data_IF_011776618065
#
_entry.id   IF_011776618065
#
_cell.length_a   1.000
_cell.length_b   1.000
_cell.length_c   1.000
_cell.angle_alpha   90.00
_cell.angle_beta   90.00
_cell.angle_gamma   90.00
#
_symmetry.space_group_name_H-M   'P 1'
#
loop_
_entity.id
_entity.type
_entity.pdbx_description
1 polymer ?
#
# COMPACT_ATOMS: atom_id res chain seq x y z
N UNK A 1 27.57 2.27 -4.30
CA UNK A 1 26.32 2.27 -5.60
C UNK A 1 25.34 2.58 -4.71
N UNK A 2 24.29 3.18 -4.96
CA UNK A 2 23.18 3.12 -3.84
C UNK A 2 22.24 2.19 -4.06
N UNK A 3 21.47 2.16 -2.88
CA UNK A 3 20.56 1.05 -2.99
C UNK A 3 19.60 1.62 -3.69
N UNK A 4 19.08 0.72 -4.82
CA UNK A 4 17.76 1.33 -5.58
C UNK A 4 16.72 0.25 -4.72
N UNK A 5 15.49 1.39 -4.32
CA UNK A 5 14.01 0.56 -3.81
C UNK A 5 13.05 0.96 -5.19
N UNK A 6 12.49 0.18 -5.71
CA UNK A 6 12.00 0.20 -7.05
C UNK A 6 10.34 0.41 -6.08
N UNK A 7 9.80 1.28 -6.77
CA UNK A 7 8.08 1.91 -6.23
C UNK A 7 7.58 1.37 -7.29
N UNK A 8 6.31 0.37 -6.94
CA UNK A 8 5.30 0.01 -7.65
C UNK A 8 3.73 0.78 -7.19
N UNK A 9 3.15 1.50 -7.93
CA UNK A 9 2.11 2.20 -7.63
C UNK A 9 1.01 1.06 -8.41
N UNK A 10 0.08 0.98 -7.21
CA UNK A 10 -1.32 0.11 -8.18
C UNK A 10 -2.13 1.43 -7.31
N UNK A 11 -3.00 1.62 -8.99
CA UNK A 11 -4.19 2.69 -8.88
C UNK A 11 -5.32 1.71 -9.60
N UNK A 12 -6.58 2.31 -8.84
CA UNK A 12 -8.12 2.25 -9.64
C UNK A 12 -9.25 2.23 -8.50
N UNK A 13 -10.55 1.99 -9.41
CA UNK A 13 -11.28 2.58 -8.52
C UNK A 13 -11.58 1.10 -7.45
N UNK A 14 -12.59 2.31 -6.13
CA UNK A 14 -12.71 1.20 -4.81
C UNK A 14 -13.50 -0.02 -5.39
N UNK A 15 -13.14 -1.34 -4.74
CA UNK A 15 -13.84 -2.29 -4.59
C UNK A 15 -12.99 -3.34 -5.97
N UNK A 16 -12.10 -2.70 -6.77
CA UNK A 16 -11.37 -3.06 -7.76
C UNK A 16 -10.25 -4.00 -7.73
N UNK A 17 -10.31 -4.85 -6.10
CA UNK A 17 -9.28 -5.74 -5.73
C UNK A 17 -8.04 -5.35 -5.71
N UNK A 18 -7.46 -4.01 -5.60
CA UNK A 18 -6.11 -3.39 -5.41
C UNK A 18 -5.74 -3.76 -4.12
N UNK A 19 -6.40 -3.88 -2.92
CA UNK A 19 -5.71 -3.75 -1.69
C UNK A 19 -5.39 -5.87 -1.57
N UNK A 20 -6.31 -6.85 -2.36
CA UNK A 20 -6.31 -8.32 -2.62
C UNK A 20 -4.65 -8.16 -3.14
N UNK A 21 -4.53 -7.53 -4.57
CA UNK A 21 -3.27 -8.02 -5.30
C UNK A 21 -2.22 -7.05 -4.36
N UNK A 22 -1.98 -6.31 -3.45
CA UNK A 22 -1.01 -5.64 -2.76
C UNK A 22 -0.76 -6.75 -1.62
N UNK A 23 -1.33 -7.44 -1.00
CA UNK A 23 -1.20 -8.27 -0.27
C UNK A 23 -0.62 -9.32 -1.41
N UNK A 24 -0.84 -9.97 -1.96
CA UNK A 24 -0.27 -11.24 -2.97
C UNK A 24 1.19 -10.88 -3.22
N UNK A 25 1.24 -9.50 -3.50
CA UNK A 25 2.66 -8.90 -3.96
C UNK A 25 3.52 -9.26 -2.68
N UNK A 26 2.73 -8.52 -1.24
CA UNK A 26 3.88 -8.12 -0.41
C UNK A 26 4.08 -9.81 0.31
N UNK A 27 3.04 -10.44 0.39
CA UNK A 27 3.62 -11.92 0.67
C UNK A 27 4.51 -12.56 -0.42
N UNK A 28 4.70 -12.58 -1.76
CA UNK A 28 5.14 -13.03 -2.42
C UNK A 28 6.60 -12.57 -2.02
N UNK A 29 6.54 -11.07 -2.19
CA UNK A 29 8.24 -10.19 -1.44
C UNK A 29 8.63 -10.91 -0.52
N UNK A 30 7.98 -11.32 0.41
CA UNK A 30 8.12 -11.77 1.60
C UNK A 30 9.09 -13.21 1.73
N UNK A 31 8.25 -13.90 1.14
CA UNK A 31 8.33 -15.36 0.77
C UNK A 31 9.80 -15.73 0.16
N UNK A 32 10.42 -14.55 -0.96
CA UNK A 32 11.22 -14.41 -1.51
C UNK A 32 12.54 -13.96 -1.02
N UNK A 33 12.07 -13.32 0.13
CA UNK A 33 13.40 -12.35 1.20
C UNK A 33 13.68 -11.36 0.96
N UNK A 34 12.43 -10.76 0.48
CA UNK A 34 12.83 -8.96 -0.02
C UNK A 34 11.81 -8.46 0.94
N UNK A 35 12.43 -7.18 1.48
CA UNK A 35 11.76 -6.57 2.20
C UNK A 35 10.45 -5.49 1.33
N UNK A 36 9.05 -5.36 1.64
CA UNK A 36 8.16 -4.68 1.32
C UNK A 36 7.73 -3.47 2.31
N UNK A 37 7.83 -2.25 1.64
CA UNK A 37 6.79 -1.33 2.64
C UNK A 37 5.23 -1.11 1.65
N UNK A 38 4.77 -0.72 2.45
CA UNK A 38 3.59 -0.24 1.67
C UNK A 38 2.56 1.29 2.62
N UNK A 39 2.83 2.16 1.30
CA UNK A 39 1.95 3.42 1.86
C UNK A 39 0.74 3.71 1.18
N UNK A 40 -0.43 3.81 1.69
CA UNK A 40 -1.76 4.10 1.41
C UNK A 40 -2.05 5.55 0.83
N UNK A 41 -2.19 6.08 0.24
CA UNK A 41 -2.78 7.47 0.00
C UNK A 41 -4.50 7.16 0.00
N UNK A 42 -5.15 7.89 0.59
CA UNK A 42 -6.49 8.32 0.44
C UNK A 42 -7.22 9.40 -0.33
N UNK A 43 -7.44 9.30 -1.45
CA UNK A 43 -7.96 10.22 -2.35
C UNK A 43 -9.32 10.99 -1.82
N UNK A 44 -9.92 10.47 -0.88
CA UNK A 44 -10.70 11.68 -0.56
C UNK A 44 -10.81 12.57 1.15
N UNK A 45 -11.01 13.84 0.61
CA UNK A 45 -10.95 14.78 2.08
C UNK A 45 -11.89 14.49 2.87
N UNK A 46 -11.72 13.82 4.05
CA UNK A 46 -12.31 13.29 5.44
C UNK A 46 -12.18 12.69 6.07
N UNK A 47 -12.08 12.52 7.64
CA UNK A 47 -11.08 12.13 8.22
C UNK A 47 -10.83 10.57 7.51
N UNK A 48 -9.71 9.93 7.74
CA UNK A 48 -9.79 8.41 7.24
C UNK A 48 -10.75 7.83 8.05
N UNK A 49 -11.46 7.17 7.23
CA UNK A 49 -12.39 6.44 7.92
C UNK A 49 -11.59 5.09 8.59
N UNK A 50 -11.49 5.08 9.34
CA UNK A 50 -10.46 4.83 10.60
C UNK A 50 -10.52 3.07 10.49
N UNK A 51 -11.57 2.88 10.02
CA UNK A 51 -11.52 1.10 9.69
C UNK A 51 -11.00 0.54 8.87
N UNK A 52 -11.76 0.86 8.07
CA UNK A 52 -10.92 0.99 6.48
C UNK A 52 -9.59 1.29 6.17
N UNK A 53 -8.89 2.16 6.99
CA UNK A 53 -7.68 2.93 6.31
C UNK A 53 -6.70 2.16 7.64
N UNK A 54 -7.18 1.77 8.95
CA UNK A 54 -6.52 0.48 9.66
C UNK A 54 -6.65 -0.86 9.08
N UNK A 55 -7.47 -1.06 8.01
CA UNK A 55 -7.86 -2.88 7.64
C UNK A 55 -6.86 -3.27 6.76
N UNK A 56 -6.46 -2.35 6.03
CA UNK A 56 -5.61 -2.90 4.73
C UNK A 56 -4.04 -2.46 5.34
N UNK A 57 -3.58 -1.08 6.40
CA UNK A 57 -2.28 -1.40 6.71
C UNK A 57 -1.97 -2.66 7.69
N UNK A 58 -3.51 -3.46 8.58
CA UNK A 58 -3.11 -4.59 9.26
C UNK A 58 -2.96 -5.77 8.31
N UNK A 59 -3.71 -5.38 7.29
CA UNK A 59 -3.30 -6.55 6.20
C UNK A 59 -2.22 -6.57 5.61
N UNK A 60 -2.06 -5.49 5.18
CA UNK A 60 -0.12 -5.78 4.56
C UNK A 60 0.90 -6.16 5.70
N UNK A 61 0.86 -5.65 6.83
CA UNK A 61 1.69 -5.82 8.11
C UNK A 61 1.59 -8.11 7.71
N UNK A 62 0.05 -8.12 8.11
CA UNK A 62 -0.04 -9.59 8.30
C UNK A 62 0.78 -10.17 7.12
N UNK A 63 0.29 -9.89 5.84
CA UNK A 63 1.14 -10.50 4.42
C UNK A 63 2.36 -10.12 4.46
N UNK A 64 3.54 -9.68 5.53
CA UNK A 64 4.50 -9.32 5.78
C UNK A 64 5.31 -8.03 4.96
N UNK A 65 4.51 -6.76 5.29
CA UNK A 65 5.19 -6.08 4.84
C UNK A 65 5.94 -5.34 6.56
N UNK A 66 7.48 -4.72 6.48
CA UNK A 66 8.21 -4.30 7.27
C UNK A 66 7.53 -2.81 8.08
N UNK A 67 6.80 -1.91 6.88
CA UNK A 67 5.97 -1.03 7.42
C UNK A 67 4.76 -0.31 6.41
N UNK A 68 3.79 0.00 7.23
CA UNK A 68 2.71 0.43 6.70
C UNK A 68 2.15 1.42 7.12
N UNK A 69 1.62 2.87 6.16
CA UNK A 69 1.52 4.45 6.39
C UNK A 69 0.54 4.73 5.65
N UNK A 70 -0.02 5.40 5.93
CA UNK A 70 -1.07 5.55 5.71
C UNK A 70 -1.11 7.73 5.27
N UNK A 71 -1.34 7.72 4.19
CA UNK A 71 -1.78 9.37 4.13
C UNK A 71 -2.74 10.24 3.81
N UNK A 72 -3.01 11.25 3.30
CA UNK A 72 -4.32 11.84 2.97
C UNK A 72 -4.49 13.35 3.09
N UNK A 73 -4.92 13.74 1.56
CA UNK A 73 -4.46 14.85 0.98
C UNK A 73 -5.78 15.29 0.76
N UNK A 74 -6.20 16.26 0.69
CA UNK A 74 -7.40 17.61 0.64
C UNK A 74 -7.44 18.26 -0.97
N UNK A 75 -8.08 17.06 -1.88
CA UNK A 75 -8.91 17.59 -3.03
C UNK A 75 -9.46 16.63 -3.87
N UNK A 76 -10.49 16.85 -4.40
CA UNK A 76 -11.72 15.71 -5.49
C UNK A 76 -11.10 15.78 -6.67
N UNK A 77 -11.36 14.62 -6.77
CA UNK A 77 -11.67 14.01 -7.97
C UNK A 77 -11.43 12.37 -8.97
N UNK A 78 -12.33 11.80 -8.31
CA UNK A 78 -12.29 10.34 -9.00
C UNK A 78 -11.85 9.09 -8.07
N UNK A 79 -12.25 8.11 -7.43
CA UNK A 79 -11.76 6.89 -6.92
C UNK A 79 -10.28 6.17 -7.07
N UNK A 80 -9.17 7.04 -6.92
CA UNK A 80 -7.81 6.75 -7.38
C UNK A 80 -7.07 6.27 -5.50
N UNK A 81 -7.03 4.91 -5.27
CA UNK A 81 -6.33 4.41 -4.21
C UNK A 81 -4.57 4.28 -4.98
N UNK A 82 -4.30 5.10 -4.87
CA UNK A 82 -2.62 4.47 -4.65
C UNK A 82 -1.69 3.89 -3.58
N UNK A 83 -1.84 3.15 -4.02
CA UNK A 83 -0.81 1.91 -2.90
C UNK A 83 0.72 2.24 -3.70
N UNK A 84 1.69 2.34 -2.55
CA UNK A 84 3.22 2.21 -3.44
C UNK A 84 3.53 0.93 -2.07
N UNK A 85 4.46 -0.03 -3.18
CA UNK A 85 5.09 -0.65 -2.81
C UNK A 85 6.43 -0.72 -2.79
N UNK A 86 7.13 -0.16 -1.85
CA UNK A 86 8.61 -0.23 -2.26
C UNK A 86 9.72 -1.56 -1.55
N UNK A 87 10.34 -1.41 -2.18
CA UNK A 87 10.62 -3.55 -2.43
C UNK A 87 12.31 -3.56 -2.24
N UNK A 88 13.17 -3.68 -1.22
CA UNK A 88 14.58 -3.63 -1.31
C UNK A 88 14.94 -5.34 -0.91
N UNK A 89 16.14 -5.55 -1.00
CA UNK A 89 17.54 -6.10 -0.94
C UNK A 89 17.75 -6.07 0.61
N UNK A 90 17.91 -7.75 1.34
CA UNK A 90 18.51 -7.67 2.50
C UNK A 90 19.40 -6.50 2.97
#
# INVERSE_FOLDING_TARGET
MGEICPILQIVGFQNSGKTTLSEKLIFRASKAGLKAASIKHHGHGGPPDNELSSKDSIRHHEAGAVISSVEGDVVSYSYVLSLIIGISRK
#
